data_IF_267872114887
#
_entry.id   IF_267872114887
#
_cell.length_a   1.000
_cell.length_b   1.000
_cell.length_c   1.000
_cell.angle_alpha   90.00
_cell.angle_beta   90.00
_cell.angle_gamma   90.00
#
_symmetry.space_group_name_H-M   'P 1'
#
loop_
_entity.id
_entity.type
_entity.pdbx_description
1 polymer ?
#
# COMPACT_ATOMS: atom_id res chain seq x y z
N UNK A 1 25.04 -21.17 -23.53
CA UNK A 1 24.53 -20.72 -24.01
C UNK A 1 24.18 -19.17 -22.70
N UNK A 2 24.44 -17.83 -23.17
CA UNK A 2 23.80 -16.96 -22.35
C UNK A 2 22.45 -16.35 -22.13
N UNK A 3 22.38 -16.88 -20.61
CA UNK A 3 21.09 -16.57 -20.33
C UNK A 3 20.83 -15.53 -20.13
N UNK A 4 19.66 -14.53 -21.11
CA UNK A 4 19.75 -13.58 -21.21
C UNK A 4 19.36 -12.98 -19.91
N UNK A 5 18.99 -12.35 -19.03
CA UNK A 5 18.78 -11.65 -17.56
C UNK A 5 17.52 -10.69 -18.09
N UNK A 6 16.12 -11.89 -17.04
CA UNK A 6 14.95 -11.09 -17.09
C UNK A 6 14.68 -9.77 -17.15
N UNK A 7 15.48 -9.16 -16.87
CA UNK A 7 15.07 -7.71 -17.19
C UNK A 7 15.70 -6.97 -18.26
N UNK A 8 16.47 -7.44 -19.01
CA UNK A 8 16.93 -7.17 -20.23
C UNK A 8 15.64 -7.54 -21.50
N UNK A 9 15.07 -8.59 -21.11
CA UNK A 9 13.36 -8.92 -21.87
C UNK A 9 12.66 -7.92 -21.94
N UNK A 10 12.27 -7.42 -20.23
CA UNK A 10 11.36 -6.50 -19.97
C UNK A 10 11.54 -5.87 -21.02
N UNK A 11 12.88 -5.47 -20.71
CA UNK A 11 13.59 -3.83 -21.25
C UNK A 11 13.44 -3.53 -22.57
N UNK A 12 13.25 -4.51 -23.79
CA UNK A 12 12.91 -5.18 -25.18
C UNK A 12 11.52 -4.90 -25.59
N UNK A 13 10.92 -5.32 -24.50
CA UNK A 13 9.08 -5.03 -25.19
C UNK A 13 8.66 -3.88 -25.59
N UNK A 14 7.98 -3.72 -26.72
CA UNK A 14 7.87 -2.61 -27.77
C UNK A 14 6.68 -1.95 -26.97
N UNK A 15 6.76 -0.37 -27.04
CA UNK A 15 6.04 0.25 -25.99
C UNK A 15 4.55 0.25 -26.16
N UNK A 16 3.97 -0.79 -27.38
CA UNK A 16 2.14 -0.72 -27.96
C UNK A 16 2.18 -2.16 -27.07
N UNK A 17 3.16 -3.18 -26.44
CA UNK A 17 3.00 -4.08 -25.83
C UNK A 17 2.75 -3.77 -24.18
N UNK A 18 3.51 -2.52 -23.81
CA UNK A 18 2.67 -1.90 -22.34
C UNK A 18 1.56 -1.21 -22.47
N UNK A 19 1.07 -0.38 -23.21
CA UNK A 19 0.12 -0.17 -23.56
C UNK A 19 -1.03 -0.57 -23.66
N UNK A 20 -1.16 -1.89 -24.15
CA UNK A 20 -2.25 -3.07 -24.78
C UNK A 20 -2.01 -4.19 -23.11
N UNK A 21 -1.02 -4.12 -22.39
CA UNK A 21 -1.07 -4.53 -20.64
C UNK A 21 -1.63 -3.50 -19.88
N UNK A 22 -1.29 -2.51 -19.79
CA UNK A 22 -2.19 -1.05 -18.90
C UNK A 22 -3.10 -1.26 -19.00
N UNK A 23 -3.89 -1.08 -20.79
CA UNK A 23 -5.84 -1.08 -20.63
C UNK A 23 -5.93 -2.60 -20.22
N UNK A 24 -5.43 -4.09 -20.63
CA UNK A 24 -5.73 -4.98 -20.17
C UNK A 24 -6.68 -5.37 -18.75
N UNK A 25 -5.22 -4.58 -17.85
CA UNK A 25 -5.60 -4.31 -16.59
C UNK A 25 -6.25 -3.21 -15.62
N UNK A 26 -6.07 -1.96 -16.48
CA UNK A 26 -7.05 -0.86 -16.16
C UNK A 26 -8.28 -1.04 -16.09
N UNK A 27 -8.79 -1.83 -17.11
CA UNK A 27 -10.07 -2.53 -17.95
C UNK A 27 -10.74 -3.17 -17.00
N UNK A 28 -10.20 -3.96 -15.73
CA UNK A 28 -11.10 -4.37 -14.67
C UNK A 28 -11.97 -3.42 -13.71
N UNK A 29 -12.77 -3.53 -13.89
CA UNK A 29 -14.25 -2.40 -13.15
C UNK A 29 -13.61 -2.55 -11.50
N UNK A 30 -13.25 -1.46 -11.36
CA UNK A 30 -13.77 -1.34 -9.77
C UNK A 30 -13.89 0.16 -9.44
N UNK A 31 -15.03 0.27 -8.58
CA UNK A 31 -15.39 1.51 -8.29
C UNK A 31 -14.97 2.00 -7.01
N UNK A 32 -14.31 2.84 -7.24
CA UNK A 32 -13.31 3.16 -5.77
C UNK A 32 -14.65 4.03 -4.89
N UNK A 33 -15.20 4.66 -5.15
CA UNK A 33 -16.30 5.09 -4.55
C UNK A 33 -17.52 4.54 -3.36
N UNK A 34 -17.29 3.03 -3.68
CA UNK A 34 -18.47 2.14 -3.00
C UNK A 34 -17.56 1.78 -1.74
N UNK A 35 -16.32 2.06 -2.06
CA UNK A 35 -15.62 1.82 -0.17
C UNK A 35 -15.74 2.29 0.54
N UNK A 36 -16.14 3.67 0.67
CA UNK A 36 -16.78 4.51 1.61
C UNK A 36 -18.05 5.05 1.28
N UNK A 37 -18.37 5.76 2.55
CA UNK A 37 -19.99 6.60 2.36
C UNK A 37 -19.91 7.23 1.39
N UNK A 38 -21.26 7.80 0.66
CA UNK A 38 -21.54 8.78 -0.34
C UNK A 38 -20.71 10.10 -0.05
N UNK A 39 -20.78 10.47 1.04
CA UNK A 39 -20.56 11.92 1.37
C UNK A 39 -18.74 11.89 0.98
N UNK A 40 -18.35 11.00 2.05
CA UNK A 40 -16.93 10.90 1.27
C UNK A 40 -16.60 10.57 0.02
N UNK A 41 -17.07 9.49 -0.27
CA UNK A 41 -16.92 9.22 -1.74
C UNK A 41 -17.21 10.55 -2.35
N UNK A 42 -17.87 11.39 -2.48
CA UNK A 42 -17.91 12.91 -3.37
C UNK A 42 -17.04 13.91 -3.20
N UNK A 43 -16.56 14.21 -1.77
CA UNK A 43 -15.37 14.65 -1.37
C UNK A 43 -13.73 14.26 -2.02
N UNK A 44 -13.92 13.34 -1.43
CA UNK A 44 -12.68 12.21 -2.36
C UNK A 44 -12.54 12.69 -3.63
N UNK A 45 -13.93 11.98 -4.16
CA UNK A 45 -14.01 12.68 -5.73
C UNK A 45 -13.54 13.78 -5.99
N UNK A 46 -13.93 15.34 -5.86
CA UNK A 46 -13.53 16.31 -6.01
C UNK A 46 -12.54 16.56 -5.89
N UNK A 47 -11.86 16.19 -4.91
CA UNK A 47 -10.22 16.51 -4.51
C UNK A 47 -9.48 15.51 -4.97
N UNK A 48 -9.40 14.77 -5.75
CA UNK A 48 -8.79 13.90 -6.75
C UNK A 48 -8.69 14.21 -7.55
N UNK A 49 -9.94 15.35 -8.68
CA UNK A 49 -10.37 16.04 -9.66
C UNK A 49 -9.54 17.60 -9.33
N UNK A 50 -9.88 18.06 -8.24
CA UNK A 50 -9.36 19.30 -8.11
C UNK A 50 -7.39 19.53 -8.19
N UNK A 51 -7.02 18.13 -8.25
CA UNK A 51 -5.27 17.96 -8.21
C UNK A 51 -5.31 17.16 -9.30
N UNK A 52 -6.06 17.55 -10.41
CA UNK A 52 -5.86 17.39 -11.56
C UNK A 52 -5.52 15.42 -12.13
N UNK A 53 -6.32 15.01 -10.56
CA UNK A 53 -5.21 13.18 -10.15
C UNK A 53 -6.80 12.80 -10.29
N UNK A 54 -6.86 11.53 -9.95
CA UNK A 54 -7.97 10.29 -9.98
C UNK A 54 -8.08 9.57 -8.84
N UNK A 55 -9.24 9.45 -8.36
CA UNK A 55 -9.23 8.70 -7.09
C UNK A 55 -8.68 7.30 -7.00
N UNK A 56 -8.64 6.77 -7.70
CA UNK A 56 -7.71 5.60 -7.97
C UNK A 56 -6.25 5.75 -7.61
N UNK A 57 -5.45 6.99 -7.56
CA UNK A 57 -3.90 7.52 -6.99
C UNK A 57 -4.55 7.37 -5.40
N UNK A 58 -5.26 8.60 -5.36
CA UNK A 58 -4.99 9.41 -4.06
C UNK A 58 -5.94 8.89 -2.95
N UNK A 59 -6.83 7.64 -3.31
CA UNK A 59 -7.26 6.39 -2.24
C UNK A 59 -6.44 5.67 -1.51
N UNK A 60 -5.46 5.21 -1.99
CA UNK A 60 -4.14 4.32 -2.17
C UNK A 60 -3.31 5.22 -0.92
N UNK A 61 -3.15 6.50 -1.40
CA UNK A 61 -2.29 7.45 -0.76
C UNK A 61 -2.75 7.48 0.39
N UNK A 62 -3.80 8.04 0.52
CA UNK A 62 -4.43 8.12 1.57
C UNK A 62 -4.06 7.11 2.61
N UNK A 63 -4.79 5.65 2.38
CA UNK A 63 -4.75 5.02 3.19
C UNK A 63 -3.40 4.49 3.78
N UNK A 64 -2.74 4.30 2.97
CA UNK A 64 -1.20 4.00 3.40
C UNK A 64 -0.31 5.09 4.04
N UNK A 65 -1.32 6.50 4.04
CA UNK A 65 -0.49 7.63 5.06
C UNK A 65 -1.22 7.08 5.94
N UNK A 66 -2.53 6.66 5.91
CA UNK A 66 -3.30 5.87 7.72
C UNK A 66 -2.62 5.27 8.12
N UNK A 67 -2.36 4.07 7.67
CA UNK A 67 -1.44 2.99 8.37
C UNK A 67 -0.09 3.34 8.71
N UNK A 68 0.25 4.40 8.39
CA UNK A 68 1.98 4.92 8.76
C UNK A 68 1.74 5.40 9.75
N UNK A 69 0.66 6.48 9.70
CA UNK A 69 0.49 6.97 10.67
C UNK A 69 -0.01 6.58 11.96
N UNK A 70 -0.53 5.69 12.14
CA UNK A 70 -1.21 4.43 13.07
C UNK A 70 -0.70 3.03 13.54
N UNK A 71 0.61 2.97 12.24
CA UNK A 71 1.49 2.24 12.66
C UNK A 71 2.70 2.99 13.80
N UNK A 72 2.76 4.00 13.73
CA UNK A 72 3.65 5.48 14.76
C UNK A 72 3.32 5.59 15.78
N UNK A 73 2.17 5.36 16.10
CA UNK A 73 1.52 5.59 17.63
C UNK A 73 1.50 4.34 17.89
N UNK A 74 2.07 2.63 17.51
CA UNK A 74 1.43 1.74 18.15
C UNK A 74 0.51 0.93 18.14
N UNK A 75 -0.51 1.29 17.08
CA UNK A 75 -1.86 0.15 16.53
C UNK A 75 -1.47 -0.51 16.01
N UNK A 76 -2.55 -1.77 16.54
CA UNK A 76 -2.35 -3.09 16.03
C UNK A 76 -3.57 -3.44 15.47
N UNK A 77 -3.89 -4.13 14.58
CA UNK A 77 -5.06 -4.84 14.79
C UNK A 77 -5.06 -6.36 14.93
N UNK A 78 -6.03 -6.67 15.21
CA UNK A 78 -6.30 -8.13 16.56
C UNK A 78 -6.74 -9.31 14.74
N UNK A 79 -6.28 -9.41 14.27
CA UNK A 79 -6.69 -10.70 13.46
C UNK A 79 -7.36 -12.03 13.93
N UNK A 80 -7.59 -13.18 13.49
CA UNK A 80 -8.37 -14.08 13.98
C UNK A 80 -7.42 -14.85 14.54
N UNK A 81 -5.95 -14.88 14.62
CA UNK A 81 -5.30 -15.77 15.55
C UNK A 81 -4.20 -14.87 16.13
N UNK A 82 -3.55 -13.87 15.75
CA UNK A 82 -2.25 -12.85 16.42
C UNK A 82 -2.81 -11.47 16.23
N UNK A 83 -2.33 -10.59 16.90
CA UNK A 83 -2.09 -9.06 16.84
C UNK A 83 -0.98 -8.86 15.06
N UNK A 84 -1.31 -7.81 14.60
CA UNK A 84 -0.68 -7.84 13.55
C UNK A 84 -0.06 -5.75 13.36
N UNK A 85 1.03 -5.45 12.87
CA UNK A 85 1.02 -4.61 12.86
C UNK A 85 0.38 -3.86 11.32
N UNK A 86 0.33 -2.95 11.45
CA UNK A 86 -0.51 -1.86 10.66
C UNK A 86 0.81 -1.83 9.01
N UNK A 87 1.50 -2.09 9.09
CA UNK A 87 2.52 -1.81 7.90
C UNK A 87 1.98 -1.93 6.46
N UNK A 88 1.87 -1.76 5.49
CA UNK A 88 1.30 -1.13 4.62
C UNK A 88 2.45 -1.01 2.88
N UNK A 89 2.39 -2.06 1.99
CA UNK A 89 3.00 -1.39 0.62
C UNK A 89 2.06 -1.61 -0.07
N UNK A 90 2.13 0.07 -1.19
CA UNK A 90 1.30 0.05 -1.62
C UNK A 90 2.00 0.57 -2.96
N UNK A 91 1.74 0.19 -4.29
CA UNK A 91 2.35 0.81 -5.59
C UNK A 91 0.95 1.25 -6.62
N UNK A 92 0.80 1.96 -6.93
CA UNK A 92 -0.28 2.88 -8.04
C UNK A 92 0.70 2.69 -9.17
N UNK A 93 0.31 1.83 -10.38
CA UNK A 93 0.19 2.28 -11.74
C UNK A 93 -0.64 3.23 -12.34
N UNK A 94 0.39 3.81 -13.70
CA UNK A 94 -0.18 4.76 -14.62
C UNK A 94 0.42 5.31 -15.38
N UNK A 95 -0.15 6.12 -16.42
CA UNK A 95 0.75 6.84 -17.50
C UNK A 95 1.42 8.42 -16.78
N UNK A 96 2.39 8.71 -17.77
CA UNK A 96 2.94 9.86 -17.68
C UNK A 96 1.80 10.90 -17.79
N UNK A 97 1.64 11.48 -16.99
CA UNK A 97 0.41 12.78 -16.76
C UNK A 97 -0.75 13.06 -16.03
N UNK A 98 -0.70 11.81 -15.72
CA UNK A 98 -2.26 10.99 -15.06
C UNK A 98 -2.12 11.88 -13.75
N UNK A 99 -1.58 12.57 -13.23
CA UNK A 99 -1.83 12.87 -11.77
C UNK A 99 -1.18 12.39 -10.44
N UNK A 100 -0.66 11.38 -11.28
CA UNK A 100 0.26 10.29 -10.07
C UNK A 100 1.14 11.11 -8.63
N UNK A 101 1.98 11.72 -9.63
CA UNK A 101 2.72 12.69 -8.31
C UNK A 101 1.79 13.40 -7.36
N UNK A 102 1.07 14.52 -7.89
CA UNK A 102 -0.15 15.39 -7.62
C UNK A 102 -0.65 14.77 -5.76
N UNK A 103 -1.17 13.11 -6.37
CA UNK A 103 -1.93 12.33 -5.51
C UNK A 103 -0.96 11.72 -4.49
N UNK A 104 0.40 11.40 -4.26
CA UNK A 104 1.48 11.55 -3.47
C UNK A 104 1.47 12.64 -2.80
N UNK A 105 1.71 13.98 -3.72
CA UNK A 105 2.23 14.96 -2.63
C UNK A 105 0.88 15.40 -1.80
N UNK A 106 -0.36 15.57 -2.17
CA UNK A 106 -1.46 15.88 -1.25
C UNK A 106 -1.50 14.89 0.13
N UNK A 107 -1.99 13.49 -0.53
CA UNK A 107 -2.48 12.45 0.13
C UNK A 107 -1.63 11.77 0.70
N UNK A 108 -0.08 12.30 1.25
CA UNK A 108 0.68 12.01 1.91
C UNK A 108 2.11 12.66 2.35
N UNK A 109 2.58 13.60 1.44
CA UNK A 109 4.08 14.39 1.39
C UNK A 109 3.52 16.07 1.99
N UNK A 110 2.65 16.18 1.82
CA UNK A 110 2.32 17.78 2.37
C UNK A 110 1.90 17.23 3.50
N UNK A 111 0.94 16.65 4.14
CA UNK A 111 0.49 16.43 5.26
C UNK A 111 1.14 15.28 6.40
N UNK A 112 1.79 14.92 6.05
CA UNK A 112 2.99 14.46 6.77
C UNK A 112 4.10 15.38 7.04
N UNK A 113 4.58 16.24 5.76
CA UNK A 113 5.72 17.45 5.87
C UNK A 113 5.12 18.92 7.01
N UNK A 114 3.90 18.77 6.51
CA UNK A 114 3.13 19.26 8.06
C UNK A 114 2.56 18.90 9.43
N UNK A 115 2.47 17.56 9.41
CA UNK A 115 2.70 17.13 11.09
C UNK A 115 3.64 17.26 11.44
N UNK A 116 4.58 16.65 10.79
CA UNK A 116 5.88 16.71 11.34
C UNK A 116 7.63 18.14 11.16
N UNK A 117 6.73 18.79 10.85
CA UNK A 117 6.88 20.42 10.84
C UNK A 117 8.27 20.21 11.28
N UNK A 118 8.69 19.96 12.61
CA UNK A 118 10.05 20.34 13.30
C UNK A 118 10.83 18.75 13.46
N UNK A 119 10.13 17.24 12.95
CA UNK A 119 10.87 16.01 12.83
C UNK A 119 10.70 16.06 11.37
N UNK A 120 10.89 16.36 10.44
CA UNK A 120 10.45 16.21 9.25
C UNK A 120 11.37 15.32 8.42
N UNK A 121 12.82 15.08 8.22
CA UNK A 121 13.52 14.46 7.45
C UNK A 121 14.23 13.26 7.84
N UNK A 122 13.40 12.57 9.08
CA UNK A 122 13.70 11.71 10.36
C UNK A 122 13.08 10.20 9.32
N UNK A 123 11.92 10.70 9.28
CA UNK A 123 11.02 9.63 8.88
C UNK A 123 10.72 8.98 7.14
N UNK A 124 10.57 10.46 6.49
CA UNK A 124 10.73 10.16 4.88
C UNK A 124 12.23 9.49 4.80
N UNK A 125 11.52 8.49 3.45
CA UNK A 125 12.70 7.84 2.97
C UNK A 125 12.59 8.05 1.41
N UNK A 126 13.27 9.17 0.54
CA UNK A 126 13.05 9.59 -0.71
C UNK A 126 14.19 8.00 -1.52
N UNK A 127 15.44 8.52 -0.49
CA UNK A 127 16.60 7.62 -1.46
C UNK A 127 16.75 6.70 -0.50
N UNK A 128 16.85 5.70 -0.75
CA UNK A 128 18.11 4.76 0.68
C UNK A 128 19.17 3.81 -0.51
N UNK A 129 19.95 3.78 0.39
CA UNK A 129 20.78 2.16 -0.11
C UNK A 129 20.25 0.99 1.27
N UNK A 130 20.70 -0.44 0.96
CA UNK A 130 20.22 -1.27 1.97
C UNK A 130 20.88 -1.05 3.68
N UNK A 131 22.04 -0.43 3.56
CA UNK A 131 22.64 0.39 4.90
C UNK A 131 22.19 1.19 5.59
N UNK A 132 22.01 2.16 4.53
CA UNK A 132 21.34 3.64 4.76
C UNK A 132 19.83 3.54 5.51
N UNK A 133 18.74 1.93 4.68
CA UNK A 133 17.44 1.65 5.25
C UNK A 133 18.18 1.50 6.67
N UNK A 134 18.40 0.43 7.09
CA UNK A 134 18.83 -0.42 8.32
C UNK A 134 19.11 0.93 9.48
N UNK A 135 20.27 1.47 9.06
CA UNK A 135 20.60 2.44 10.09
C UNK A 135 19.42 3.33 10.43
N UNK A 136 18.41 3.90 9.54
CA UNK A 136 17.32 4.40 9.80
C UNK A 136 16.83 4.29 10.66
N UNK A 137 15.90 2.84 10.49
CA UNK A 137 15.04 2.10 10.85
C UNK A 137 15.83 1.75 12.57
N UNK A 138 16.85 1.43 12.51
CA UNK A 138 17.33 0.98 14.07
C UNK A 138 17.54 2.74 14.74
N UNK A 139 17.81 3.80 13.91
CA UNK A 139 18.58 4.77 15.01
C UNK A 139 16.67 5.61 15.33
N UNK A 140 15.51 5.71 14.12
CA UNK A 140 14.45 6.04 14.22
C UNK A 140 13.41 5.12 14.26
N UNK A 141 13.16 4.01 14.57
CA UNK A 141 12.16 3.11 15.05
C UNK A 141 11.29 2.86 14.17
N UNK A 142 11.27 3.47 13.01
CA UNK A 142 10.16 4.22 11.99
C UNK A 142 10.92 4.90 10.72
N UNK A 143 10.28 4.37 9.22
CA UNK A 143 9.99 4.47 8.42
C UNK A 143 9.43 4.84 7.02
N UNK A 144 8.96 5.94 6.61
CA UNK A 144 8.14 5.75 5.51
C UNK A 144 8.36 6.15 4.39
N UNK A 145 8.77 5.04 3.13
CA UNK A 145 9.37 5.25 2.10
C UNK A 145 7.99 5.46 1.24
N UNK A 146 8.24 6.78 0.31
CA UNK A 146 7.39 7.65 -0.26
C UNK A 146 7.90 8.11 -1.66
N UNK A 147 7.82 7.78 -2.84
CA UNK A 147 8.22 8.01 -4.04
C UNK A 147 7.28 8.24 -5.11
N UNK A 148 7.31 9.18 -6.03
CA UNK A 148 6.40 9.65 -7.16
C UNK A 148 7.54 8.87 -8.27
N UNK A 149 8.36 8.21 -8.42
CA UNK A 149 8.81 7.19 -8.91
C UNK A 149 9.27 5.99 -7.88
N UNK A 150 8.80 5.12 -7.66
CA UNK A 150 9.09 3.62 -7.02
C UNK A 150 10.17 2.76 -7.52
N UNK A 151 9.66 3.40 -8.53
CA UNK A 151 10.98 1.67 -9.07
C UNK A 151 12.45 2.32 -9.08
N UNK A 152 13.09 3.53 -8.79
CA UNK A 152 14.06 3.88 -8.55
C UNK A 152 14.93 3.84 -7.17
N UNK A 153 14.01 3.87 -6.36
CA UNK A 153 14.64 3.86 -5.13
C UNK A 153 14.58 1.82 -5.03
N UNK A 154 12.85 1.22 -4.95
CA UNK A 154 13.31 -0.21 -4.62
C UNK A 154 13.91 -0.77 -5.41
N UNK A 155 14.51 -0.87 -6.87
CA UNK A 155 15.28 -1.20 -7.93
C UNK A 155 16.69 -1.21 -7.34
N UNK A 156 17.51 0.03 -6.60
CA UNK A 156 18.46 0.29 -6.10
C UNK A 156 18.64 -0.48 -4.73
N UNK A 157 17.31 -0.79 -3.96
CA UNK A 157 17.57 -1.51 -2.72
C UNK A 157 17.42 -3.19 -2.64
N UNK A 158 16.54 -3.15 -4.07
CA UNK A 158 16.85 -5.29 -4.60
C UNK A 158 17.89 -5.42 -5.51
N UNK A 159 18.81 -4.06 -5.80
CA UNK A 159 19.97 -4.64 -7.20
C UNK A 159 20.95 -5.61 -6.21
N UNK A 160 21.39 -5.71 -5.51
CA UNK A 160 22.70 -6.32 -4.90
C UNK A 160 22.31 -8.39 -5.27
N UNK A 161 21.13 -8.65 -5.94
CA UNK A 161 20.68 -9.43 -5.95
C UNK A 161 20.36 -10.57 -6.81
N UNK A 162 21.80 -10.15 -7.88
CA UNK A 162 21.70 -11.12 -8.89
C UNK A 162 22.18 -12.92 -8.80
N UNK A 163 23.05 -13.24 -7.29
CA UNK A 163 23.18 -14.40 -6.71
C UNK A 163 22.74 -15.52 -5.60
N UNK A 164 22.19 -14.24 -4.96
CA UNK A 164 21.49 -14.60 -3.54
C UNK A 164 20.27 -14.16 -2.87
N UNK A 165 19.27 -14.13 -3.19
CA UNK A 165 17.97 -13.32 -2.91
C UNK A 165 17.34 -13.53 -1.37
N UNK A 166 18.50 -12.97 -0.68
CA UNK A 166 17.71 -13.16 0.82
C UNK A 166 18.35 -11.71 1.99
N UNK A 167 18.35 -10.80 1.80
CA UNK A 167 18.78 -9.47 2.34
C UNK A 167 17.99 -8.64 2.66
N UNK A 168 17.82 -7.71 1.50
CA UNK A 168 16.94 -6.34 1.69
C UNK A 168 15.60 -6.92 1.91
N UNK A 169 14.82 -7.79 0.59
CA UNK A 169 13.43 -8.42 0.41
C UNK A 169 13.12 -9.22 1.43
N UNK A 170 14.07 -9.84 2.27
CA UNK A 170 13.72 -10.45 4.02
C UNK A 170 13.40 -9.38 4.76
N UNK A 171 13.98 -8.48 4.72
CA UNK A 171 14.02 -7.38 5.59
C UNK A 171 12.74 -6.58 5.58
N UNK A 172 12.13 -6.39 4.41
CA UNK A 172 11.07 -5.88 3.98
C UNK A 172 9.85 -7.02 4.38
N UNK A 173 10.16 -8.15 4.05
CA UNK A 173 9.23 -9.23 4.38
C UNK A 173 9.11 -9.10 6.29
N UNK A 174 9.97 -9.21 6.93
CA UNK A 174 10.03 -8.94 8.41
C UNK A 174 9.61 -8.00 9.15
N UNK A 175 9.86 -6.59 8.31
CA UNK A 175 9.38 -5.21 8.45
C UNK A 175 7.26 -5.15 8.61
N UNK A 176 7.11 -6.46 7.41
CA UNK A 176 5.54 -6.24 7.13
C UNK A 176 4.83 -7.47 8.27
N UNK A 177 5.49 -8.36 8.82
CA UNK A 177 5.03 -9.08 9.59
C UNK A 177 5.36 -8.55 11.08
N UNK A 178 6.30 -7.47 11.23
CA UNK A 178 6.64 -7.11 12.62
C UNK A 178 7.65 -7.82 13.31
N UNK A 179 8.08 -8.44 12.66
CA UNK A 179 9.01 -9.30 13.47
C UNK A 179 11.07 -8.40 13.18
N UNK A 180 11.26 -8.80 14.94
CA UNK A 180 12.16 -8.40 15.01
C UNK A 180 13.80 -8.37 14.45
N UNK A 181 14.78 -7.97 13.87
CA UNK A 181 15.87 -8.22 12.64
C UNK A 181 17.47 -7.58 13.47
N UNK A 182 18.20 -8.38 13.48
CA UNK A 182 18.90 -8.00 13.94
C UNK A 182 20.45 -7.87 13.06
N UNK A 183 20.94 -6.61 12.49
CA UNK A 183 22.52 -6.76 11.57
C UNK A 183 23.50 -6.44 12.20
N UNK A 184 24.57 -7.57 11.95
CA UNK A 184 26.07 -7.39 12.54
C UNK A 184 26.71 -7.33 11.43
N UNK A 185 27.64 -5.86 10.89
CA UNK A 185 28.06 -5.49 10.60
C UNK A 185 29.58 -5.54 11.08
N UNK A 186 30.80 -6.50 10.40
CA UNK A 186 31.94 -6.61 10.79
C UNK A 186 32.84 -5.44 11.17
N UNK A 187 32.57 -3.72 10.94
CA UNK A 187 33.14 -2.84 11.57
C UNK A 187 32.13 -1.94 12.63
N UNK A 188 30.96 -2.25 12.63
CA UNK A 188 30.13 -1.60 13.49
C UNK A 188 29.44 -2.46 14.39
N UNK A 189 29.11 -1.42 15.63
CA UNK A 189 28.09 -2.50 16.50
C UNK A 189 26.98 -2.72 15.72
N UNK A 190 26.12 -4.21 16.40
CA UNK A 190 24.70 -4.63 15.98
C UNK A 190 24.06 -3.83 15.90
N UNK A 191 22.96 -3.37 14.87
CA UNK A 191 22.08 -2.74 15.17
C UNK A 191 20.81 -3.55 14.62
N UNK A 192 19.84 -3.33 15.76
CA UNK A 192 18.93 -4.06 16.09
C UNK A 192 17.47 -3.15 15.60
N UNK A 193 16.63 -3.64 15.09
CA UNK A 193 14.98 -3.03 14.34
C UNK A 193 14.15 -3.88 15.31
N UNK A 194 13.57 -3.45 16.35
CA UNK A 194 12.77 -3.80 17.23
C UNK A 194 11.25 -4.38 16.41
N UNK A 195 10.79 -4.92 17.03
CA UNK A 195 9.59 -5.90 16.72
C UNK A 195 8.45 -4.66 16.28
N UNK A 196 7.26 -5.10 15.31
CA UNK A 196 6.55 -4.07 14.92
C UNK A 196 7.23 -2.57 15.00
N UNK A 197 8.51 -2.51 14.11
CA UNK A 197 8.96 -1.28 13.81
C UNK A 197 8.01 -0.52 12.98
N UNK A 198 7.25 0.60 12.96
CA UNK A 198 6.31 1.31 11.76
C UNK A 198 6.96 1.64 10.87
N UNK A 199 6.77 0.42 9.65
CA UNK A 199 6.89 1.36 8.38
C UNK A 199 6.07 0.57 7.07
N UNK A 200 6.21 1.84 6.11
CA UNK A 200 5.04 1.45 5.06
C UNK A 200 5.56 2.08 3.81
N UNK A 201 4.99 1.57 2.67
CA UNK A 201 5.81 1.82 1.53
C UNK A 201 4.80 3.06 0.59
N UNK A 202 5.06 4.04 0.11
CA UNK A 202 3.94 4.49 -0.73
C UNK A 202 4.75 4.97 -2.30
N UNK A 203 4.18 3.68 -3.49
CA UNK A 203 4.98 4.95 -4.26
C UNK A 203 3.88 4.65 -5.95
N UNK A 204 4.73 5.62 -6.65
CA UNK A 204 4.11 5.14 -7.94
C UNK A 204 4.72 4.97 -9.14
N UNK A 205 4.83 4.18 -10.40
CA UNK A 205 5.43 4.18 -10.96
C UNK A 205 4.71 3.88 -12.74
N UNK A 206 5.37 3.28 -13.48
CA UNK A 206 4.91 3.32 -14.88
C UNK A 206 5.12 1.47 -15.36
N UNK A 207 4.14 0.88 -16.28
CA UNK A 207 3.25 -0.49 -16.20
C UNK A 207 5.02 -1.17 -17.13
N UNK A 208 6.08 -0.44 -17.67
CA UNK A 208 7.48 -1.36 -18.06
C UNK A 208 8.50 -1.30 -16.39
N UNK A 209 8.28 -0.49 -15.76
CA UNK A 209 8.85 -0.44 -14.54
C UNK A 209 8.11 -1.49 -13.41
N UNK A 210 6.97 -0.91 -13.34
CA UNK A 210 6.28 -2.18 -12.46
C UNK A 210 6.68 -3.68 -12.89
N UNK A 211 6.51 -4.18 -13.91
CA UNK A 211 6.87 -5.30 -14.67
C UNK A 211 8.39 -5.74 -14.09
N UNK A 212 9.42 -4.86 -14.02
CA UNK A 212 10.78 -4.88 -13.96
C UNK A 212 11.03 -5.23 -12.05
N UNK A 213 9.94 -4.41 -11.45
CA UNK A 213 9.97 -4.89 -10.19
C UNK A 213 8.97 -5.85 -9.50
N UNK A 214 8.24 -6.25 -10.15
CA UNK A 214 7.23 -8.08 -9.77
C UNK A 214 8.53 -9.19 -10.49
N UNK A 215 9.50 -8.13 -11.20
CA UNK A 215 10.57 -9.99 -12.03
C UNK A 215 11.60 -10.18 -10.54
N UNK A 216 11.36 -8.49 -10.09
CA UNK A 216 12.54 -8.86 -8.75
C UNK A 216 11.93 -9.47 -7.44
N UNK A 217 10.66 -9.16 -7.09
CA UNK A 217 10.01 -9.34 -5.86
C UNK A 217 9.63 -10.67 -6.20
N UNK A 218 9.01 -11.42 -7.26
CA UNK A 218 8.68 -12.87 -7.43
C UNK A 218 10.14 -13.33 -7.51
N UNK A 219 10.65 -13.76 -6.24
CA UNK A 219 11.86 -14.88 -6.81
C UNK A 219 11.63 -15.72 -4.96
N UNK A 220 10.22 -16.14 -4.74
CA UNK A 220 10.13 -17.18 -3.69
C UNK A 220 9.81 -16.93 -2.10
N UNK A 221 10.40 -15.46 -1.94
CA UNK A 221 10.14 -14.76 -0.21
C UNK A 221 9.19 -14.62 -0.25
N UNK A 222 8.27 -14.38 -1.25
CA UNK A 222 6.89 -13.76 -0.59
C UNK A 222 6.69 -12.27 -0.51
N UNK A 223 7.28 -11.58 -1.05
CA UNK A 223 7.50 -10.14 -1.15
C UNK A 223 6.63 -9.50 -1.82
N UNK A 224 6.67 -10.38 -3.04
CA UNK A 224 5.20 -9.29 -4.08
C UNK A 224 3.71 -9.43 -3.31
N UNK A 225 3.86 -10.63 -2.35
CA UNK A 225 2.47 -10.98 -2.23
C UNK A 225 1.85 -9.99 -1.08
N UNK A 226 2.92 -8.85 -0.12
CA UNK A 226 2.80 -7.96 0.67
C UNK A 226 2.88 -6.62 0.34
N UNK A 227 2.16 -6.51 -1.37
CA UNK A 227 2.56 -5.43 -1.91
C UNK A 227 1.25 -5.14 -2.24
N UNK A 228 0.37 -3.97 -2.47
CA UNK A 228 -0.98 -3.80 -2.63
C UNK A 228 -0.36 -3.23 -4.26
N UNK A 229 -0.71 -3.88 -5.48
CA UNK A 229 -0.07 -2.94 -6.44
C UNK A 229 -0.99 -3.32 -7.65
N UNK A 230 -1.68 -1.30 -7.73
CA UNK A 230 -3.13 -1.01 -8.36
C UNK A 230 -2.76 -0.05 -9.61
N UNK A 231 -3.60 -1.01 -10.61
CA UNK A 231 -3.29 -0.06 -11.95
C UNK A 231 -4.74 0.20 -12.49
N UNK A 232 -4.96 1.74 -11.61
CA UNK A 232 -6.65 1.68 -11.95
C UNK A 232 -6.98 2.84 -13.22
N UNK A 233 -7.97 2.83 -13.61
CA UNK A 233 -8.57 3.36 -14.70
C UNK A 233 -8.22 5.41 -13.97
N UNK A 234 -7.21 5.58 -14.51
CA UNK A 234 -7.21 6.44 -14.21
C UNK A 234 -7.49 7.88 -15.43
N UNK A 235 -8.15 8.65 -15.65
CA UNK A 235 -8.71 9.05 -16.69
C UNK A 235 -8.40 10.70 -16.19
N UNK A 236 -7.85 11.51 -17.37
CA UNK A 236 -7.28 12.74 -16.70
C UNK A 236 -8.95 13.52 -16.46
N UNK A 237 -8.97 14.24 -15.23
CA UNK A 237 -10.26 15.04 -15.64
C UNK A 237 -10.23 16.14 -16.70
N UNK A 238 -11.24 16.66 -17.22
CA UNK A 238 -11.33 17.79 -17.62
C UNK A 238 -11.30 19.22 -17.52
N UNK A 239 -11.31 20.49 -17.54
CA UNK A 239 -11.30 21.69 -16.77
C UNK A 239 -12.59 22.04 -16.29
N UNK A 240 -13.72 21.96 -17.22
CA UNK A 240 -15.17 21.87 -16.96
C UNK A 240 -15.27 20.93 -15.02
N UNK A 241 -14.76 19.93 -15.18
CA UNK A 241 -14.32 18.95 -13.65
C UNK A 241 -13.40 19.23 -12.97
N UNK A 242 -12.53 19.86 -13.33
CA UNK A 242 -11.58 20.68 -12.28
C UNK A 242 -12.12 22.15 -11.43
N UNK A 243 -12.88 22.73 -12.56
CA UNK A 243 -13.80 23.82 -12.02
C UNK A 243 -14.71 23.70 -11.32
N UNK A 244 -15.59 22.77 -11.34
CA UNK A 244 -16.61 22.17 -10.57
C UNK A 244 -16.06 21.69 -9.61
N UNK A 245 -15.12 20.61 -9.37
CA UNK A 245 -14.36 20.31 -7.95
C UNK A 245 -13.92 21.46 -7.41
N UNK A 246 -13.25 22.37 -8.15
CA UNK A 246 -13.08 23.59 -6.86
C UNK A 246 -14.25 24.49 -6.47
N UNK A 247 -15.08 24.89 -7.13
CA UNK A 247 -16.26 25.22 -6.63
C UNK A 247 -16.86 24.40 -5.16
N UNK A 248 -17.19 22.98 -5.86
CA UNK A 248 -17.22 22.35 -4.29
C UNK A 248 -16.80 22.51 -3.31
N UNK A 249 -15.07 22.40 -3.64
CA UNK A 249 -14.34 22.19 -2.02
C UNK A 249 -14.43 23.63 -1.44
N UNK A 250 -14.59 24.84 -1.86
CA UNK A 250 -14.88 26.26 -1.29
C UNK A 250 -15.76 25.91 -0.46
N UNK A 251 -17.10 25.27 -0.10
CA UNK A 251 -17.75 24.81 0.53
C UNK A 251 -17.77 23.85 1.67
N UNK A 252 -16.37 23.12 1.56
CA UNK A 252 -15.74 22.13 2.42
C UNK A 252 -15.03 23.08 3.35
N UNK A 253 -14.60 22.39 4.78
CA UNK A 253 -13.42 23.12 5.54
C UNK A 253 -12.10 22.87 5.14
N UNK A 254 -11.47 24.39 4.69
CA UNK A 254 -10.12 24.65 4.55
C UNK A 254 -9.49 23.24 4.80
N UNK A 255 -7.97 22.73 4.03
CA UNK A 255 -7.15 22.10 4.64
C UNK A 255 -7.86 20.32 5.06
N UNK A 256 -8.95 20.10 4.64
CA UNK A 256 -9.64 19.61 5.27
C UNK A 256 -8.98 17.75 5.30
N UNK A 257 -7.87 17.63 4.60
CA UNK A 257 -6.82 16.12 4.50
C UNK A 257 -5.75 16.28 5.72
N UNK A 258 -5.10 17.56 5.69
CA UNK A 258 -4.47 17.73 6.41
C UNK A 258 -4.90 17.53 8.48
N UNK A 259 -6.01 18.28 8.40
CA UNK A 259 -7.31 18.19 9.23
C UNK A 259 -7.47 16.66 9.67
N UNK A 260 -7.59 15.69 9.06
CA UNK A 260 -7.67 14.62 8.73
C UNK A 260 -6.64 13.88 9.62
N UNK A 261 -5.22 13.66 9.09
CA UNK A 261 -4.29 12.99 9.66
C UNK A 261 -3.66 13.48 10.84
N UNK A 262 -3.78 15.05 11.24
CA UNK A 262 -4.12 15.75 12.59
C UNK A 262 -4.63 14.96 13.67
N UNK A 263 -6.15 14.91 13.23
CA UNK A 263 -7.12 14.20 13.85
C UNK A 263 -6.55 12.81 14.36
N UNK A 264 -6.62 12.03 13.58
CA UNK A 264 -6.06 10.50 13.31
C UNK A 264 -4.82 10.42 14.13
N UNK A 265 -3.79 11.20 14.16
CA UNK A 265 -2.36 11.05 15.26
C UNK A 265 -2.58 11.30 16.55
N UNK A 266 -4.24 12.75 16.88
CA UNK A 266 -4.21 13.03 18.29
C UNK A 266 -4.96 11.83 19.00
N UNK A 267 -5.98 11.84 18.04
CA UNK A 267 -6.68 10.32 18.61
C UNK A 267 -5.51 9.08 18.55
N UNK A 268 -4.73 8.44 17.55
CA UNK A 268 -4.21 7.38 17.90
C UNK A 268 -2.87 7.65 18.95
N UNK A 269 -2.87 8.55 19.53
CA UNK A 269 -1.29 8.60 20.50
C UNK A 269 -2.04 8.63 21.98
N UNK A 270 -3.79 8.88 21.96
CA UNK A 270 -4.35 8.22 23.27
C UNK A 270 -4.46 6.75 23.37
N UNK A 271 -4.82 5.82 22.37
CA UNK A 271 -5.45 4.55 21.79
C UNK A 271 -4.67 3.36 22.54
N UNK A 272 -4.59 2.88 23.63
CA UNK A 272 -3.48 2.14 23.44
C UNK A 272 -4.16 0.78 23.40
N UNK A 273 -5.46 0.32 22.80
CA UNK A 273 -5.94 -1.30 22.78
C UNK A 273 -5.34 -1.27 21.06
N UNK A 274 -5.45 -2.68 20.88
CA UNK A 274 -5.63 -2.97 19.46
C UNK A 274 -6.93 -2.77 19.09
N UNK A 275 -7.05 -2.78 17.97
CA UNK A 275 -8.84 -2.73 16.85
C UNK A 275 -8.95 -4.17 16.86
N UNK A 276 -9.78 -4.07 16.91
CA UNK A 276 -10.87 -5.93 16.80
C UNK A 276 -12.05 -5.75 15.64
N UNK A 277 -12.13 -6.28 15.58
CA UNK A 277 -13.59 -6.83 14.41
C UNK A 277 -14.81 -7.39 15.51
N UNK A 278 -15.85 -6.60 14.70
CA UNK A 278 -17.37 -7.22 14.91
C UNK A 278 -17.32 -8.41 15.16
N UNK A 279 -18.17 -9.01 15.58
CA UNK A 279 -18.79 -10.95 15.56
C UNK A 279 -18.88 -11.52 14.16
N UNK A 280 -19.81 -10.81 13.27
CA UNK A 280 -20.24 -11.32 11.91
C UNK A 280 -18.59 -10.90 11.09
N UNK A 281 -18.14 -9.71 11.03
CA UNK A 281 -16.51 -9.63 10.57
C UNK A 281 -16.11 -10.29 10.92
N UNK A 282 -15.14 -11.01 12.16
CA UNK A 282 -14.95 -12.07 12.32
C UNK A 282 -15.04 -13.40 11.87
N UNK A 283 -15.97 -13.76 11.84
CA UNK A 283 -17.03 -14.83 11.41
C UNK A 283 -16.74 -15.18 9.40
N UNK A 284 -16.24 -13.61 9.07
CA UNK A 284 -15.81 -13.20 7.34
C UNK A 284 -14.67 -13.52 7.65
N UNK A 285 -13.82 -13.17 8.22
CA UNK A 285 -12.09 -13.60 8.31
C UNK A 285 -12.19 -15.02 8.92
N UNK A 286 -12.45 -15.51 9.59
CA UNK A 286 -12.77 -16.71 9.55
C UNK A 286 -13.40 -17.87 8.28
N UNK A 287 -14.33 -18.00 7.81
CA UNK A 287 -14.91 -18.29 6.78
C UNK A 287 -14.00 -18.32 5.65
N UNK A 288 -12.87 -16.98 5.48
CA UNK A 288 -11.80 -16.93 4.29
C UNK A 288 -10.91 -17.89 4.44
N UNK A 289 -10.72 -17.45 5.74
CA UNK A 289 -9.28 -18.71 6.14
C UNK A 289 -9.49 -19.80 5.99
N UNK A 290 -10.84 -20.39 6.17
CA UNK A 290 -11.42 -22.17 6.12
C UNK A 290 -11.43 -22.31 4.83
N UNK A 291 -11.69 -21.18 4.16
CA UNK A 291 -11.95 -21.20 2.08
C UNK A 291 -10.20 -21.33 1.69
N UNK A 292 -9.51 -20.40 2.20
CA UNK A 292 -8.01 -20.35 2.14
C UNK A 292 -7.10 -21.88 2.40
N UNK A 293 -7.29 -22.56 3.62
CA UNK A 293 -6.88 -23.53 3.61
C UNK A 293 -7.29 -24.69 2.73
N UNK A 294 -8.99 -25.13 2.67
CA UNK A 294 -9.32 -25.98 1.57
C UNK A 294 -8.42 -25.38 0.56
N UNK A 295 -8.73 -24.65 -0.15
CA UNK A 295 -7.67 -24.68 -1.53
C UNK A 295 -6.48 -24.85 -1.51
N UNK A 296 -5.48 -24.80 -0.42
CA UNK A 296 -4.04 -25.30 0.12
C UNK A 296 -4.42 -26.63 -0.06
N UNK A 297 -4.99 -27.15 0.85
CA UNK A 297 -5.25 -28.80 0.68
C UNK A 297 -5.88 -29.49 -0.26
N UNK A 298 -6.64 -29.23 -0.73
CA UNK A 298 -6.57 -29.66 -2.52
C UNK A 298 -5.64 -29.37 -3.52
N UNK A 299 -4.78 -28.19 -3.67
CA UNK A 299 -3.58 -28.14 -4.26
C UNK A 299 -2.65 -29.21 -3.50
N UNK A 300 -2.07 -29.30 -2.68
CA UNK A 300 -1.38 -30.57 -1.69
C UNK A 300 -1.46 -31.49 -2.24
N UNK A 301 -2.72 -32.51 -2.49
CA UNK A 301 -3.72 -33.12 -2.58
C UNK A 301 -3.53 -33.65 -3.97
N UNK A 302 -3.55 -32.72 -5.22
CA UNK A 302 -3.64 -32.29 -6.22
C UNK A 302 -2.07 -32.37 -6.80
N UNK A 303 -1.19 -33.05 -6.72
CA UNK A 303 0.91 -32.77 -7.09
C UNK A 303 0.75 -32.06 -8.80
N UNK A 304 -0.47 -32.15 -9.21
CA UNK A 304 -0.21 -31.18 -10.64
C UNK A 304 -0.39 -29.44 -10.19
N UNK A 305 -0.99 -28.84 -8.94
CA UNK A 305 -1.57 -28.00 -8.86
C UNK A 305 -0.15 -26.86 -7.59
N UNK A 306 0.05 -25.92 -8.16
CA UNK A 306 0.99 -25.51 -6.54
C UNK A 306 -0.15 -24.88 -5.76
N UNK A 307 0.17 -24.89 -4.33
CA UNK A 307 -0.12 -24.16 -3.10
C UNK A 307 -0.59 -22.64 -4.02
N UNK A 308 -1.57 -21.57 -3.30
CA UNK A 308 -1.59 -20.40 -3.89
C UNK A 308 -0.74 -19.89 -2.56
N UNK A 309 0.26 -19.08 -3.38
CA UNK A 309 0.51 -18.29 -2.67
C UNK A 309 0.09 -16.65 -2.11
N UNK A 310 -0.25 -16.21 -1.15
CA UNK A 310 -1.34 -15.16 -1.15
C UNK A 310 -0.59 -14.48 0.42
N UNK A 311 -0.67 -13.61 0.42
CA UNK A 311 -1.30 -12.48 1.67
C UNK A 311 -2.20 -12.12 1.98
N UNK A 312 -3.55 -12.40 1.44
CA UNK A 312 -4.67 -11.85 1.42
C UNK A 312 -5.23 -11.91 2.79
N UNK A 313 -4.71 -12.64 3.90
CA UNK A 313 -5.72 -13.00 5.35
C UNK A 313 -4.73 -11.44 5.99
N UNK A 314 -3.70 -11.32 5.56
CA UNK A 314 -2.59 -10.29 6.24
C UNK A 314 -3.17 -8.87 5.68
N UNK A 315 -3.56 -8.84 4.52
CA UNK A 315 -3.99 -7.51 3.85
C UNK A 315 -5.11 -6.81 4.31
N UNK A 316 -5.65 -7.86 4.28
CA UNK A 316 -7.44 -7.62 4.48
C UNK A 316 -7.61 -7.17 6.04
N UNK A 317 -7.32 -7.61 6.99
CA UNK A 317 -7.09 -6.47 8.22
C UNK A 317 -6.78 -5.33 8.15
N UNK A 318 -5.18 -5.36 7.31
CA UNK A 318 -4.24 -4.08 7.39
C UNK A 318 -5.15 -2.84 5.94
N UNK A 319 -5.92 -3.02 5.82
CA UNK A 319 -6.90 -2.24 5.03
C UNK A 319 -8.25 -2.19 5.60
N UNK A 320 -8.50 -2.89 6.32
CA UNK A 320 -9.78 -2.54 6.78
C UNK A 320 -9.32 -1.50 7.87
N UNK A 321 -8.03 -2.01 9.05
CA UNK A 321 -8.43 -0.76 9.65
C UNK A 321 -7.61 0.72 9.34
N UNK A 322 -6.94 0.87 8.14
CA UNK A 322 -6.89 1.96 7.79
C UNK A 322 -8.07 2.83 7.35
N UNK A 323 -9.23 1.69 6.33
CA UNK A 323 -10.17 2.38 5.79
C UNK A 323 -11.24 2.89 7.13
N UNK A 324 -11.14 2.11 8.24
CA UNK A 324 -11.91 2.52 9.21
C UNK A 324 -11.60 3.51 10.19
N UNK A 325 -10.39 4.15 10.32
CA UNK A 325 -10.20 5.31 10.52
C UNK A 325 -10.02 6.43 10.29
N UNK A 326 -9.59 6.39 8.56
CA UNK A 326 -9.32 7.21 7.68
C UNK A 326 -11.14 7.89 7.73
N UNK A 327 -11.89 6.68 7.17
CA UNK A 327 -13.44 6.96 7.04
C UNK A 327 -13.92 7.80 8.38
N UNK A 328 -13.77 7.01 9.27
CA UNK A 328 -14.11 7.84 11.09
C UNK A 328 -14.26 9.41 10.82
N UNK A 329 -12.75 9.84 10.65
CA UNK A 329 -11.72 10.97 10.78
C UNK A 329 -11.94 11.72 9.90
N UNK A 330 -12.55 11.49 8.71
CA UNK A 330 -13.30 12.21 7.59
C UNK A 330 -13.89 12.94 7.84
N UNK A 331 -15.40 11.52 7.97
CA UNK A 331 -16.72 11.73 8.24
C UNK A 331 -16.88 13.23 9.46
N UNK A 332 -16.00 12.86 10.50
CA UNK A 332 -15.81 13.47 11.93
C UNK A 332 -15.59 15.04 11.34
N UNK A 333 -14.76 15.63 11.02
CA UNK A 333 -14.49 16.59 10.40
C UNK A 333 -15.56 16.76 9.37
N UNK A 334 -16.13 16.11 8.48
CA UNK A 334 -16.96 16.84 7.23
C UNK A 334 -18.19 17.38 8.07
N UNK A 335 -18.50 16.24 9.06
CA UNK A 335 -19.56 16.81 10.35
C UNK A 335 -19.92 17.97 11.17
N UNK A 336 -18.44 18.13 11.23
CA UNK A 336 -17.85 19.37 12.64
C UNK A 336 -18.20 18.79 13.55
N UNK A 337 -17.64 17.43 13.84
CA UNK A 337 -17.75 16.60 15.07
C UNK A 337 -16.23 16.51 15.17
N UNK A 338 -15.35 17.33 15.59
CA UNK A 338 -14.12 16.92 16.13
C UNK A 338 -14.01 16.59 17.18
N UNK A 339 -14.70 16.03 17.71
CA UNK A 339 -14.82 15.27 19.71
C UNK A 339 -15.04 13.70 19.57
N UNK A 340 -15.25 12.92 18.65
CA UNK A 340 -15.98 11.57 18.61
C UNK A 340 -14.98 10.45 18.60
N UNK A 341 -14.17 9.93 19.18
CA UNK A 341 -13.41 9.57 19.32
C UNK A 341 -13.30 8.16 17.87
N UNK A 342 -12.18 7.57 17.64
CA UNK A 342 -12.78 6.82 16.50
C UNK A 342 -12.53 5.38 17.47
N UNK A 343 -13.47 4.64 16.92
CA UNK A 343 -14.21 3.39 17.65
C UNK A 343 -12.75 2.35 17.66
N UNK A 344 -12.44 1.45 18.25
CA UNK A 344 -11.74 0.66 17.99
C UNK A 344 -12.20 -1.08 17.44
N UNK A 345 -13.70 -1.04 17.48
CA UNK A 345 -14.07 -2.21 16.64
C UNK A 345 -14.59 -1.81 15.17
N UNK A 346 -13.85 -2.93 14.70
CA UNK A 346 -13.88 -2.45 13.17
C UNK A 346 -15.45 -3.01 12.32
N UNK A 347 -16.16 -2.52 12.32
CA UNK A 347 -17.51 -3.06 11.77
C UNK A 347 -17.41 -3.75 10.03
N UNK A 348 -18.25 -5.22 10.02
CA UNK A 348 -18.41 -6.09 8.62
C UNK A 348 -18.57 -5.00 7.31
N UNK A 349 -18.96 -4.24 7.52
CA UNK A 349 -19.42 -3.11 5.65
C UNK A 349 -17.84 -2.76 5.35
N UNK A 350 -16.69 -2.21 6.25
CA UNK A 350 -15.64 -1.86 6.19
C UNK A 350 -14.65 -3.07 6.25
N UNK A 351 -14.77 -4.01 6.80
CA UNK A 351 -14.49 -5.25 6.24
C UNK A 351 -14.54 -5.69 4.90
N UNK A 352 -15.70 -5.81 4.57
CA UNK A 352 -16.26 -5.95 3.19
C UNK A 352 -16.01 -5.52 2.25
N UNK A 353 -15.68 -3.96 2.58
CA UNK A 353 -14.94 -3.05 1.34
C UNK A 353 -13.54 -3.23 1.31
N UNK A 354 -13.13 -3.26 2.63
CA UNK A 354 -11.21 -3.95 2.29
C UNK A 354 -11.31 -5.33 1.65
N UNK A 355 -11.89 -6.31 1.80
CA UNK A 355 -12.47 -7.65 0.95
C UNK A 355 -12.07 -6.95 -0.69
N UNK A 356 -12.90 -5.99 -0.84
CA UNK A 356 -13.53 -5.95 -2.05
C UNK A 356 -12.32 -5.40 -3.10
N UNK A 357 -11.33 -4.20 -2.30
CA UNK A 357 -10.76 -3.51 -2.45
C UNK A 357 -9.42 -4.62 -2.71
N UNK A 358 -9.06 -5.72 -1.84
CA UNK A 358 -7.65 -6.40 -2.22
C UNK A 358 -8.13 -7.78 -3.42
N UNK A 359 -9.60 -8.52 -2.94
CA UNK A 359 -9.37 -8.81 -4.05
C UNK A 359 -9.67 -8.18 -5.68
N UNK A 360 -9.47 -6.89 -5.42
CA UNK A 360 -9.26 -6.60 -6.28
C UNK A 360 -8.15 -6.06 -7.45
N UNK A 361 -7.29 -6.14 -6.36
CA UNK A 361 -5.77 -5.47 -6.27
C UNK A 361 -5.14 -7.10 -6.50
N UNK A 362 -5.41 -8.23 -5.74
CA UNK A 362 -4.58 -9.26 -6.32
C UNK A 362 -5.32 -9.90 -7.83
N UNK A 363 -5.91 -9.82 -8.22
CA UNK A 363 -6.50 -9.95 -9.77
C UNK A 363 -6.20 -9.03 -10.87
N UNK A 364 -5.22 -8.02 -10.29
CA UNK A 364 -4.44 -7.50 -11.11
C UNK A 364 -3.35 -7.78 -10.85
N UNK A 365 -2.68 -8.04 -9.85
CA UNK A 365 -1.47 -8.52 -9.33
C UNK A 365 -0.99 -10.15 -10.30
N UNK A 366 -2.10 -10.74 -9.82
CA UNK A 366 -1.79 -12.05 -10.84
C UNK A 366 -1.73 -11.99 -12.27
N UNK A 367 -2.35 -11.15 -13.12
CA UNK A 367 -2.28 -10.88 -14.56
C UNK A 367 -0.53 -9.71 -14.66
N UNK A 368 0.04 -9.23 -13.33
CA UNK A 368 1.28 -8.72 -13.96
C UNK A 368 2.50 -9.67 -13.96
N UNK A 369 1.90 -10.57 -12.96
CA UNK A 369 2.92 -11.36 -12.39
C UNK A 369 2.99 -12.84 -13.67
N UNK A 370 1.39 -13.20 -14.30
CA UNK A 370 1.41 -14.08 -15.59
C UNK A 370 1.99 -13.44 -16.75
N UNK A 371 2.27 -11.97 -17.07
CA UNK A 371 2.88 -11.34 -17.92
C UNK A 371 4.52 -11.73 -17.99
N UNK A 372 4.90 -10.85 -16.75
CA UNK A 372 6.52 -11.63 -16.27
C UNK A 372 6.64 -12.80 -16.51
N UNK A 373 6.19 -14.11 -16.59
CA UNK A 373 6.31 -15.10 -16.56
C UNK A 373 6.40 -15.73 -17.87
N UNK A 374 5.50 -15.32 -18.38
CA UNK A 374 5.19 -15.71 -20.12
C UNK A 374 6.49 -14.80 -21.39
N UNK A 375 6.52 -13.85 -20.82
CA UNK A 375 7.89 -12.82 -21.24
C UNK A 375 9.24 -13.73 -21.09
N UNK A 376 9.33 -14.44 -20.05
CA UNK A 376 10.36 -15.07 -19.43
C UNK A 376 10.54 -16.52 -20.38
N UNK A 377 9.70 -16.95 -20.44
CA UNK A 377 9.84 -18.39 -20.73
C UNK A 377 9.09 -18.67 -22.52
N UNK A 378 8.61 -17.72 -23.04
CA UNK A 378 8.61 -17.33 -24.88
C UNK A 378 10.32 -17.27 -25.18
N UNK A 379 10.84 -18.52 -25.33
CA UNK A 379 12.41 -18.44 -26.00
C UNK A 379 11.91 -19.67 -26.85
#
# INVERSE_FOLDING_TARGET
>A
MASTNPLTKVARQHETTWTQLHKRIADIPFQFEEIFPEDIATFLRHKAASLNSSIGYLIPSLLTTTAFLSAKNGCTVQALTHKQPINMYTIFVGYPGTGKSSAIQYGCLQPIADLFENDNPSVLIDRTTSSGLVKQLATKQSGYLVSPEVFDVLNKLLKNNEDNASGDAMLLCKLFSGEATSYSYSTEQAREIPSNTPFSILGCTQMPNTAKLIARMDHGQGLIDRFLITVPLALCPTSAEVETAREYLTTEPEDTIKQVFQYINDCQQLQTLPYTFDEDAKQLLKSRKDHFIAEVNDAIKDSSVLPPKSKQLDLIPRLAIALHIFTVALNNLLAGYAEVDISTTIPLNTLQCAVRYVDYVELQKHMLCQVSLTQLNTS
#
